data_IF_102046259234
#
_entry.id   IF_102046259234
#
_cell.length_a   1.000
_cell.length_b   1.000
_cell.length_c   1.000
_cell.angle_alpha   90.00
_cell.angle_beta   90.00
_cell.angle_gamma   90.00
#
_symmetry.space_group_name_H-M   'P 1'
#
loop_
_entity.id
_entity.type
_entity.pdbx_description
1 polymer ?
#
# COMPACT_ATOMS: atom_id res chain seq x y z
N UNK A 1 -3.18 24.04 -21.14
CA UNK A 1 -4.06 24.53 -19.99
C UNK A 1 -2.54 24.76 -18.69
N UNK A 2 -2.42 25.78 -18.12
CA UNK A 2 -1.72 26.22 -17.19
C UNK A 2 -1.69 25.05 -15.60
N UNK A 3 -1.50 24.53 -15.26
CA UNK A 3 -0.81 24.17 -14.14
C UNK A 3 -0.99 25.14 -12.72
N UNK A 4 -2.04 25.62 -12.36
CA UNK A 4 -2.26 26.26 -11.30
C UNK A 4 -1.27 25.86 -9.87
N UNK A 5 0.05 25.45 -9.58
CA UNK A 5 0.78 24.89 -8.88
C UNK A 5 0.44 25.77 -7.44
N UNK A 6 -0.49 27.06 -7.19
CA UNK A 6 -0.30 27.84 -6.07
C UNK A 6 -1.07 27.21 -5.25
N UNK A 7 -1.85 26.07 -5.46
CA UNK A 7 -2.37 25.16 -4.67
C UNK A 7 -1.95 23.81 -4.39
N UNK A 8 -0.60 23.85 -5.14
CA UNK A 8 0.05 22.26 -4.70
C UNK A 8 0.69 21.87 -3.08
N UNK A 9 0.04 20.87 -2.73
CA UNK A 9 0.74 20.26 -1.35
C UNK A 9 1.37 19.26 -1.38
N UNK A 10 1.44 18.75 -1.74
CA UNK A 10 2.16 17.69 -2.13
C UNK A 10 3.31 17.20 -3.27
N UNK A 11 4.30 16.50 -3.59
CA UNK A 11 5.10 16.52 -4.64
C UNK A 11 5.21 15.05 -4.81
N UNK A 12 5.29 14.43 -5.87
CA UNK A 12 5.73 12.68 -6.11
C UNK A 12 6.20 13.05 -7.32
N UNK A 13 7.86 12.25 -7.35
CA UNK A 13 8.70 12.12 -8.61
C UNK A 13 8.79 10.86 -8.66
N UNK A 14 8.31 10.46 -9.90
CA UNK A 14 8.09 8.92 -9.88
C UNK A 14 8.45 8.33 -11.00
N UNK A 15 8.82 7.23 -11.34
CA UNK A 15 9.19 6.64 -12.60
C UNK A 15 8.52 4.84 -12.52
N UNK A 16 8.27 4.26 -13.42
CA UNK A 16 7.58 2.75 -13.50
C UNK A 16 8.31 2.06 -12.40
N UNK A 17 7.31 1.03 -11.83
CA UNK A 17 7.95 0.07 -10.68
C UNK A 17 8.35 -1.62 -11.35
N UNK A 18 9.71 -1.09 -12.33
CA UNK A 18 10.12 -2.56 -13.06
C UNK A 18 11.89 -2.77 -12.72
N UNK A 19 12.52 -3.64 -13.02
CA UNK A 19 13.83 -3.82 -12.62
C UNK A 19 14.37 -2.82 -13.63
N UNK A 20 14.25 -2.84 -14.73
CA UNK A 20 14.55 -1.91 -15.88
C UNK A 20 14.79 -0.30 -15.50
N UNK A 21 13.65 -0.08 -14.14
CA UNK A 21 13.29 1.64 -14.21
C UNK A 21 14.58 1.66 -12.30
N UNK A 22 15.39 0.66 -12.17
CA UNK A 22 16.01 1.03 -10.57
C UNK A 22 16.69 2.12 -10.67
N UNK A 23 17.28 2.36 -11.45
CA UNK A 23 18.50 3.37 -11.59
C UNK A 23 17.70 4.99 -11.86
N UNK A 24 16.72 4.72 -12.66
CA UNK A 24 15.74 5.97 -12.58
C UNK A 24 14.80 6.31 -11.22
N UNK A 25 14.46 5.00 -10.44
CA UNK A 25 14.14 5.21 -9.21
C UNK A 25 15.16 6.09 -8.45
N UNK A 26 16.22 5.71 -8.28
CA UNK A 26 17.05 6.31 -7.66
C UNK A 26 17.71 7.42 -7.63
N UNK A 27 17.09 7.68 -9.07
CA UNK A 27 17.70 9.59 -9.50
C UNK A 27 16.71 10.17 -9.36
N UNK A 28 14.76 9.57 -9.32
CA UNK A 28 13.87 10.29 -8.64
C UNK A 28 13.86 10.61 -7.40
N UNK A 29 14.06 9.61 -6.69
CA UNK A 29 14.26 10.06 -4.95
C UNK A 29 15.57 11.49 -4.50
N UNK A 30 16.81 10.99 -4.91
CA UNK A 30 17.62 12.26 -5.25
C UNK A 30 16.86 13.51 -5.74
N UNK A 31 16.08 13.43 -7.07
CA UNK A 31 15.58 15.27 -7.74
C UNK A 31 14.46 14.96 -6.61
N UNK A 32 13.56 14.73 -5.81
CA UNK A 32 13.15 14.58 -4.87
C UNK A 32 13.05 16.29 -4.37
N UNK A 33 14.01 15.84 -3.40
CA UNK A 33 14.59 16.86 -2.61
C UNK A 33 14.99 18.33 -3.30
N UNK A 34 15.84 18.35 -4.12
CA UNK A 34 16.05 19.85 -4.63
C UNK A 34 14.39 20.36 -5.55
N UNK A 35 14.50 19.67 -6.20
CA UNK A 35 12.57 19.92 -6.79
C UNK A 35 11.97 20.92 -5.73
N UNK A 36 11.80 19.65 -4.60
CA UNK A 36 10.45 20.20 -3.58
C UNK A 36 11.00 21.44 -3.06
N UNK A 37 12.23 21.82 -2.96
CA UNK A 37 12.92 22.59 -2.45
C UNK A 37 12.70 24.00 -3.10
N UNK A 38 13.02 24.24 -4.42
CA UNK A 38 12.73 25.10 -5.22
C UNK A 38 11.74 25.07 -5.74
N UNK A 39 10.79 24.44 -5.64
CA UNK A 39 9.26 25.02 -5.33
C UNK A 39 8.34 25.10 -4.34
N UNK A 40 8.82 25.27 -3.54
CA UNK A 40 8.66 25.86 -1.85
C UNK A 40 9.29 27.50 -2.11
N UNK A 41 10.10 27.78 -2.42
CA UNK A 41 10.95 28.81 -2.63
C UNK A 41 10.04 30.10 -3.61
N UNK A 42 9.49 29.26 -4.70
CA UNK A 42 8.62 29.93 -5.54
C UNK A 42 7.36 30.18 -5.47
N UNK A 43 6.78 29.43 -3.82
CA UNK A 43 5.33 29.32 -3.51
C UNK A 43 4.66 28.31 -4.28
N UNK A 44 4.79 27.64 -5.36
CA UNK A 44 4.13 26.48 -6.06
C UNK A 44 3.65 25.39 -5.07
N UNK A 45 4.45 25.30 -4.07
CA UNK A 45 4.48 23.93 -3.10
C UNK A 45 4.58 24.48 -1.94
N UNK A 46 3.63 24.10 -1.15
CA UNK A 46 3.05 24.66 0.14
C UNK A 46 3.23 24.24 1.20
N UNK A 47 3.25 22.62 1.35
CA UNK A 47 3.49 21.32 2.14
C UNK A 47 3.14 21.65 3.31
N UNK A 48 1.56 21.76 3.68
CA UNK A 48 0.80 21.38 4.22
C UNK A 48 0.29 19.86 4.12
N UNK A 49 0.59 18.93 5.45
CA UNK A 49 0.63 17.50 5.42
C UNK A 49 -1.04 17.30 6.18
N UNK A 50 -1.78 18.30 6.27
CA UNK A 50 -3.10 17.85 7.17
C UNK A 50 -4.32 18.59 6.08
N UNK A 51 -3.68 18.92 4.76
CA UNK A 51 -4.85 19.64 3.71
C UNK A 51 -5.71 18.79 3.55
N UNK A 52 -6.64 19.28 3.70
CA UNK A 52 -8.46 18.54 3.57
C UNK A 52 -8.88 18.88 1.60
N UNK A 53 -8.06 19.86 1.12
CA UNK A 53 -8.10 20.24 0.36
C UNK A 53 -6.77 20.86 -0.71
N UNK A 54 -6.59 20.41 -2.50
CA UNK A 54 -5.12 21.29 -2.87
C UNK A 54 -4.93 19.93 -3.84
N UNK A 55 -4.15 20.72 -4.79
CA UNK A 55 -3.08 19.70 -5.52
C UNK A 55 -2.30 19.03 -5.23
N UNK A 56 -1.94 17.54 -6.11
CA UNK A 56 -0.46 16.98 -5.11
C UNK A 56 -0.02 17.21 -6.89
N UNK A 57 1.19 17.17 -7.04
CA UNK A 57 2.32 17.15 -8.22
C UNK A 57 2.90 16.17 -8.81
N UNK A 58 2.36 15.86 -9.73
CA UNK A 58 2.77 14.50 -10.05
C UNK A 58 4.49 14.94 -11.32
N UNK A 59 5.75 14.25 -11.02
CA UNK A 59 6.37 14.66 -12.16
C UNK A 59 7.15 12.80 -12.61
N UNK A 60 6.20 12.16 -13.74
CA UNK A 60 6.63 10.89 -13.77
C UNK A 60 8.00 10.96 -14.90
N UNK A 61 8.52 10.46 -14.54
CA UNK A 61 10.14 9.89 -15.36
C UNK A 61 9.81 8.47 -16.16
N UNK A 62 10.14 8.46 -17.53
CA UNK A 62 10.04 7.53 -18.41
C UNK A 62 11.64 7.54 -18.93
N UNK A 63 12.26 7.92 -18.97
CA UNK A 63 13.99 8.18 -19.35
C UNK A 63 14.37 9.64 -18.20
N UNK A 64 15.59 9.32 -18.10
CA UNK A 64 16.38 10.29 -17.68
C UNK A 64 16.14 11.66 -18.06
N UNK A 65 15.87 12.27 -19.11
CA UNK A 65 15.38 13.39 -20.24
C UNK A 65 14.29 13.16 -20.37
N UNK A 66 13.38 12.79 -20.62
CA UNK A 66 11.68 12.78 -20.06
C UNK A 66 10.91 12.43 -19.27
N UNK A 67 10.35 13.60 -18.85
CA UNK A 67 9.40 13.75 -17.65
C UNK A 67 7.78 13.81 -18.05
N UNK A 68 6.93 13.70 -17.77
CA UNK A 68 5.58 13.83 -17.79
C UNK A 68 4.79 14.20 -16.58
N UNK A 69 4.66 15.80 -16.74
CA UNK A 69 3.80 16.25 -15.78
C UNK A 69 2.77 16.89 -15.53
N UNK A 70 2.01 16.60 -14.20
CA UNK A 70 0.44 16.54 -14.28
C UNK A 70 0.16 17.08 -12.82
N UNK A 71 -1.23 16.37 -12.51
CA UNK A 71 -1.79 16.99 -10.99
C UNK A 71 -2.95 15.83 -10.82
N UNK A 72 -2.29 15.64 -9.70
CA UNK A 72 -4.21 15.14 -8.79
C UNK A 72 -4.61 16.18 -8.29
N UNK A 73 -6.14 15.94 -7.37
CA UNK A 73 -6.20 15.91 -6.24
C UNK A 73 -6.51 15.46 -5.38
N UNK A 74 -6.67 16.29 -4.35
CA UNK A 74 -6.66 15.15 -2.25
C UNK A 74 -7.62 14.65 -2.64
N UNK A 75 -7.86 12.90 -2.36
CA UNK A 75 -8.94 12.52 -1.94
C UNK A 75 -9.69 11.75 -3.94
N UNK A 76 -9.46 11.95 -4.83
CA UNK A 76 -9.19 11.27 -6.20
C UNK A 76 -7.89 10.89 -6.56
N UNK A 77 -6.86 10.42 -5.95
CA UNK A 77 -5.74 9.35 -6.21
C UNK A 77 -5.75 8.66 -4.64
N UNK A 78 -4.41 7.99 -5.79
CA UNK A 78 -3.67 6.79 -3.99
C UNK A 78 -3.07 7.77 -3.60
N UNK A 79 -2.86 8.04 -2.06
CA UNK A 79 -1.75 8.37 -0.74
C UNK A 79 -0.79 8.02 -0.91
N UNK A 80 -0.87 6.23 -1.62
CA UNK A 80 0.71 5.74 -1.63
C UNK A 80 1.50 6.39 -2.63
N UNK A 81 2.70 6.49 -2.88
CA UNK A 81 3.64 6.88 -3.78
C UNK A 81 3.79 5.67 -4.69
N UNK A 82 3.75 5.99 -5.83
CA UNK A 82 3.50 5.02 -7.11
C UNK A 82 1.76 4.08 -6.75
N UNK A 83 1.13 4.68 -6.40
CA UNK A 83 -0.02 3.86 -6.18
C UNK A 83 -0.32 2.72 -5.36
N UNK A 84 1.27 2.60 -4.70
CA UNK A 84 1.43 1.29 -4.70
C UNK A 84 1.74 1.49 -2.45
N UNK A 85 0.87 0.81 -2.30
CA UNK A 85 1.02 0.58 -0.61
C UNK A 85 2.39 -0.51 -0.59
N UNK A 86 3.86 -0.23 0.31
CA UNK A 86 4.49 -1.01 0.65
C UNK A 86 4.53 -1.34 1.70
N UNK A 87 3.85 -2.81 2.31
CA UNK A 87 3.88 -3.49 3.16
C UNK A 87 4.77 -3.86 3.79
N UNK A 88 4.92 -4.38 5.05
CA UNK A 88 6.10 -4.98 5.52
C UNK A 88 5.99 -6.21 5.98
N UNK A 89 6.17 -7.02 5.50
CA UNK A 89 6.40 -8.64 5.59
C UNK A 89 6.55 -8.92 6.92
N UNK A 90 5.29 -9.49 7.46
CA UNK A 90 5.80 -10.16 8.97
C UNK A 90 6.33 -11.43 9.39
N UNK A 91 7.57 -11.05 10.20
CA UNK A 91 8.31 -12.52 10.23
C UNK A 91 7.72 -13.53 10.18
N UNK A 92 6.89 -14.26 11.11
CA UNK A 92 5.50 -14.87 11.54
C UNK A 92 4.80 -15.59 10.67
N UNK A 93 4.46 -14.54 9.51
CA UNK A 93 3.61 -14.91 8.55
C UNK A 93 4.49 -16.28 7.59
N UNK A 94 3.88 -17.07 7.41
CA UNK A 94 3.52 -18.35 6.71
C UNK A 94 4.39 -18.18 5.29
N UNK A 95 3.46 -17.19 4.71
CA UNK A 95 3.96 -16.78 3.07
C UNK A 95 3.98 -15.35 3.02
N UNK A 96 4.22 -14.91 1.95
CA UNK A 96 4.24 -13.77 1.19
C UNK A 96 3.04 -13.29 1.05
N UNK A 97 2.04 -14.46 0.51
CA UNK A 97 0.79 -14.23 0.36
C UNK A 97 -0.51 -13.04 1.28
N UNK A 98 0.43 -13.90 2.45
CA UNK A 98 -0.09 -12.46 3.48
C UNK A 98 -0.79 -11.12 3.16
N UNK A 99 0.67 -10.59 2.37
CA UNK A 99 0.88 -8.95 2.20
C UNK A 99 -0.77 -8.69 1.12
N UNK A 100 -1.01 -9.62 -0.10
CA UNK A 100 -2.39 -9.55 -0.36
C UNK A 100 -3.27 -9.46 -0.19
N UNK A 101 -3.77 -9.89 0.89
CA UNK A 101 -4.94 -10.06 1.95
C UNK A 101 -4.95 -8.52 2.35
N UNK A 102 -3.84 -8.77 3.45
CA UNK A 102 -3.07 -7.41 3.80
C UNK A 102 -3.68 -6.07 3.16
N UNK A 103 -3.32 -5.67 1.90
CA UNK A 103 -3.09 -4.86 0.77
C UNK A 103 -5.00 -4.91 0.59
N UNK A 104 -5.26 -5.53 0.69
CA UNK A 104 -7.20 -5.85 0.38
C UNK A 104 -7.74 -4.97 1.50
N UNK A 105 -7.57 -5.41 2.86
CA UNK A 105 -8.02 -5.26 3.95
C UNK A 105 -8.06 -3.51 3.94
N UNK A 106 -6.63 -3.33 4.08
CA UNK A 106 -6.28 -1.67 4.22
C UNK A 106 -6.95 -0.69 2.88
N UNK A 107 -6.88 -1.69 1.42
CA UNK A 107 -8.02 -0.78 0.95
C UNK A 107 -9.55 -0.71 0.97
N UNK A 108 -10.13 -1.64 1.20
CA UNK A 108 -11.16 -1.64 1.02
C UNK A 108 -12.03 -1.81 2.26
N UNK A 109 -11.57 -1.72 3.46
CA UNK A 109 -11.75 -1.53 4.87
C UNK A 109 -11.56 -0.34 5.48
N UNK A 110 -12.29 0.64 5.86
CA UNK A 110 -12.01 1.47 6.70
C UNK A 110 -11.23 1.51 7.46
N UNK A 111 -10.85 1.85 8.59
CA UNK A 111 -9.83 1.80 9.87
C UNK A 111 -11.15 1.64 11.16
N UNK A 112 -11.81 2.53 10.71
CA UNK A 112 -12.80 2.49 11.52
C UNK A 112 -13.74 1.35 11.98
N UNK A 113 -13.61 0.75 10.85
CA UNK A 113 -14.46 -0.68 10.71
C UNK A 113 -13.88 -1.72 10.38
N UNK A 114 -12.86 -1.39 11.02
CA UNK A 114 -11.95 -2.98 10.52
C UNK A 114 -12.13 -4.18 11.70
N UNK A 115 -12.18 -3.35 13.07
CA UNK A 115 -12.66 -4.16 13.88
C UNK A 115 -14.06 -4.48 14.18
N UNK A 116 -14.83 -4.20 13.59
CA UNK A 116 -16.43 -4.39 13.28
C UNK A 116 -16.68 -5.54 12.24
N UNK A 117 -15.79 -5.73 11.18
CA UNK A 117 -15.87 -6.41 10.61
C UNK A 117 -15.35 -7.52 10.16
N UNK A 118 -14.18 -7.42 10.74
CA UNK A 118 -13.09 -8.71 11.11
C UNK A 118 -13.28 -8.82 12.75
N UNK A 119 -13.47 -9.67 13.37
CA UNK A 119 -13.42 -9.97 14.51
C UNK A 119 -13.16 -10.98 15.38
N UNK A 120 -13.66 -11.26 16.54
CA UNK A 120 -12.71 -12.82 17.59
C UNK A 120 -14.37 -13.17 16.98
N UNK A 121 -15.64 -12.78 17.05
CA UNK A 121 -16.84 -13.36 16.73
C UNK A 121 -17.28 -13.76 15.31
N UNK A 122 -16.55 -13.61 14.61
CA UNK A 122 -16.53 -14.47 13.24
C UNK A 122 -15.72 -15.50 12.97
N UNK A 123 -16.25 -16.52 11.64
CA UNK A 123 -15.56 -17.69 10.79
C UNK A 123 -15.68 -17.16 9.70
N UNK A 124 -14.07 -17.43 9.51
CA UNK A 124 -13.48 -17.31 8.18
C UNK A 124 -13.85 -18.37 7.03
N UNK A 125 -13.58 -18.95 6.19
CA UNK A 125 -13.07 -20.08 4.98
C UNK A 125 -12.37 -19.69 4.25
N UNK A 126 -11.03 -19.78 4.35
CA UNK A 126 -9.74 -19.59 3.31
C UNK A 126 -9.82 -20.71 2.39
N UNK A 127 -10.06 -20.77 1.25
CA UNK A 127 -10.32 -21.86 -0.26
C UNK A 127 -8.82 -21.98 -0.78
N UNK A 128 -7.97 -23.00 -0.81
CA UNK A 128 -6.74 -23.00 -1.34
C UNK A 128 -5.24 -22.76 -0.12
N UNK A 129 -5.85 -22.63 1.00
CA UNK A 129 -4.86 -22.00 2.08
C UNK A 129 -3.33 -22.05 2.19
N UNK A 130 -3.06 -23.56 1.98
CA UNK A 130 -1.55 -23.43 1.86
C UNK A 130 -0.84 -22.66 1.62
N UNK A 131 0.38 -22.53 2.49
CA UNK A 131 0.52 -22.77 4.11
C UNK A 131 -0.15 -22.22 4.75
N UNK A 132 -0.57 -20.91 4.89
CA UNK A 132 -1.64 -20.40 5.53
C UNK A 132 -1.50 -18.54 5.33
N UNK A 133 -1.14 -17.92 4.20
CA UNK A 133 -0.85 -16.71 4.31
C UNK A 133 -2.08 -15.64 4.55
N UNK A 134 -3.25 -16.18 3.88
CA UNK A 134 -4.50 -15.21 4.34
C UNK A 134 -5.34 -16.08 5.49
N UNK A 135 -5.44 -17.03 5.77
CA UNK A 135 -5.74 -17.29 7.23
C UNK A 135 -4.85 -16.79 8.32
N UNK A 136 -3.72 -16.64 8.42
CA UNK A 136 -2.59 -15.62 8.95
C UNK A 136 -3.14 -14.35 9.60
N UNK A 137 -3.73 -13.19 8.26
CA UNK A 137 -4.52 -12.42 8.44
C UNK A 137 -5.43 -12.31 9.32
N UNK A 138 -6.59 -13.39 9.04
CA UNK A 138 -7.80 -13.48 9.37
C UNK A 138 -7.90 -14.14 10.89
N UNK A 139 -6.42 -14.58 11.29
CA UNK A 139 -6.54 -15.56 12.77
C UNK A 139 -5.80 -14.35 13.43
N UNK A 140 -5.07 -13.37 13.12
CA UNK A 140 -4.47 -12.42 13.75
C UNK A 140 -5.38 -10.98 13.80
N UNK A 141 -6.42 -11.36 13.14
CA UNK A 141 -7.55 -10.32 13.58
C UNK A 141 -8.78 -10.93 13.92
N UNK A 142 -8.49 -12.28 15.13
CA UNK A 142 -9.30 -12.94 16.25
C UNK A 142 -10.20 -13.96 15.36
N UNK A 143 -10.13 -13.58 14.20
CA UNK A 143 -11.34 -15.06 13.44
C UNK A 143 -11.27 -16.33 14.04
N UNK A 144 -11.67 -17.20 13.58
CA UNK A 144 -11.54 -17.98 13.56
C UNK A 144 -12.03 -18.73 12.51
N UNK A 145 -10.43 -19.80 11.56
CA UNK A 145 -10.79 -19.98 10.14
C UNK A 145 -10.79 -21.66 10.13
N UNK A 146 -11.76 -21.91 8.57
CA UNK A 146 -11.60 -23.18 8.08
C UNK A 146 -10.64 -23.20 6.95
N UNK A 147 -9.44 -23.37 7.24
CA UNK A 147 -8.42 -23.88 5.89
C UNK A 147 -8.37 -24.75 5.06
N UNK A 148 -8.86 -24.54 3.76
CA UNK A 148 -9.42 -25.84 3.09
C UNK A 148 -8.30 -25.92 2.07
N UNK A 149 -7.39 -26.90 2.33
CA UNK A 149 -6.28 -26.98 1.47
C UNK A 149 -5.62 -29.31 1.81
N UNK A 150 -5.39 -29.20 0.59
CA UNK A 150 -4.82 -30.86 0.51
C UNK A 150 -2.66 -30.38 1.20
N UNK A 151 -3.04 -29.27 0.71
CA UNK A 151 -1.48 -28.81 1.44
C UNK A 151 -0.97 -28.81 2.87
N UNK A 152 0.24 -28.93 3.22
CA UNK A 152 0.62 -28.25 4.59
C UNK A 152 0.46 -27.35 5.72
N UNK A 153 -0.41 -26.87 6.26
CA UNK A 153 -0.60 -25.80 6.96
C UNK A 153 0.79 -25.29 7.89
N UNK A 154 0.83 -24.22 8.00
CA UNK A 154 2.12 -23.87 9.17
C UNK A 154 2.12 -24.44 10.44
N UNK A 155 2.65 -24.95 11.51
CA UNK A 155 2.70 -25.04 12.64
C UNK A 155 2.40 -24.36 13.01
N UNK A 156 3.03 -22.97 13.27
CA UNK A 156 2.33 -21.53 13.97
C UNK A 156 0.76 -21.58 13.75
N UNK A 157 0.18 -21.38 12.99
CA UNK A 157 -1.06 -21.45 13.27
C UNK A 157 -1.78 -22.65 13.88
N UNK A 158 -1.79 -23.55 13.74
CA UNK A 158 -1.90 -24.34 14.41
C UNK A 158 -2.26 -24.26 16.23
N UNK A 159 -0.81 -23.51 16.64
CA UNK A 159 -0.39 -23.41 18.00
C UNK A 159 -1.52 -22.36 18.52
N UNK A 160 -2.10 -21.54 17.46
CA UNK A 160 -3.49 -20.42 17.72
C UNK A 160 -4.46 -20.97 18.25
N UNK A 161 -4.97 -22.42 17.93
CA UNK A 161 -6.08 -22.82 18.48
C UNK A 161 -7.46 -22.60 17.76
N UNK A 162 -7.12 -21.31 16.60
CA UNK A 162 -8.03 -20.43 15.45
C UNK A 162 -8.35 -20.94 14.33
N UNK A 163 -7.73 -22.04 14.10
CA UNK A 163 -8.10 -22.75 12.60
C UNK A 163 -8.35 -24.21 12.84
N UNK A 164 -9.59 -24.64 11.63
CA UNK A 164 -9.75 -26.21 11.22
C UNK A 164 -8.90 -26.20 10.07
N UNK A 165 -8.04 -26.97 10.26
CA UNK A 165 -7.51 -27.67 8.74
C UNK A 165 -8.63 -28.55 7.95
N UNK A 166 -9.25 -28.50 6.63
CA UNK A 166 -9.76 -29.58 6.03
C UNK A 166 -9.44 -29.97 4.57
N UNK A 167 -8.59 -30.80 4.88
CA UNK A 167 -8.22 -31.49 3.85
C UNK A 167 -8.99 -31.69 2.21
#
# INVERSE_FOLDING_TARGET
EDINLKQAVELFVETADTNEAKELSTFCRKFTVPLRQALKKKGWLQGKPNAKRGQILHCFFTQPNCCYVGYSYLGNNSTHFMGIPRLKFPADAPSRSTLKLEEAILTFIPRNEESKRLNENMVGVDLGACPGGWTYQLVKRGLFVYAVDHGKMAASLHDTGRIEHCP
#
